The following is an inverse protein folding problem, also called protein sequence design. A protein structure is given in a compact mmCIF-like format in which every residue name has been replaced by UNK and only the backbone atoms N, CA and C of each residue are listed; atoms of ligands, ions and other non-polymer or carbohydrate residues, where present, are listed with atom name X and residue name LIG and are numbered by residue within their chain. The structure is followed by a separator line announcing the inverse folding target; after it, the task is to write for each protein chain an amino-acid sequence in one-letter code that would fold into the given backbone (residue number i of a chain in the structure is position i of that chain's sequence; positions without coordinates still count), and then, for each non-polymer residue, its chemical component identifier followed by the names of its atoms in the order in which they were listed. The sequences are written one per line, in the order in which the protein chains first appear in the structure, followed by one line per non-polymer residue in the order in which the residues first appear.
data_IF_614555790256
#
_entry.id   IF_614555790256
#
_cell.length_a   1.000
_cell.length_b   1.000
_cell.length_c   1.000
_cell.angle_alpha   90.00
_cell.angle_beta   90.00
_cell.angle_gamma   90.00
#
_symmetry.space_group_name_H-M   'P 1'
#
loop_
_entity.id
_entity.type
_entity.pdbx_description
1 polymer ?
#
# COMPACT_ATOMS: atom_id res chain seq x y z
N UNK A 1 26.51 7.65 7.55
CA UNK A 1 25.14 7.36 6.61
C UNK A 1 24.23 8.55 5.74
N UNK A 2 23.40 9.40 6.75
CA UNK A 2 22.71 10.67 6.26
C UNK A 2 24.01 11.66 5.53
N UNK A 3 24.98 11.57 5.72
CA UNK A 3 26.09 12.45 4.95
C UNK A 3 26.94 11.72 3.96
N UNK A 4 26.82 10.38 4.03
CA UNK A 4 27.45 9.40 2.72
C UNK A 4 26.20 9.31 1.80
N UNK A 5 24.82 9.20 2.02
CA UNK A 5 23.77 9.72 1.24
C UNK A 5 23.82 10.79 0.23
N UNK A 6 24.31 12.07 1.13
CA UNK A 6 24.29 13.39 0.69
C UNK A 6 25.54 13.37 -0.51
N UNK A 7 26.42 13.14 0.05
CA UNK A 7 27.90 12.82 -1.03
C UNK A 7 27.92 12.17 -2.33
N UNK A 8 26.97 11.38 -2.24
CA UNK A 8 26.56 10.14 -3.40
C UNK A 8 25.57 10.63 -4.31
N UNK A 9 24.55 11.45 -3.78
CA UNK A 9 23.21 12.22 -4.66
C UNK A 9 23.39 13.83 -4.75
N UNK A 10 24.38 14.45 -4.26
CA UNK A 10 24.63 15.49 -4.50
C UNK A 10 25.41 15.97 -5.89
N UNK A 11 26.14 14.47 -6.48
CA UNK A 11 27.00 14.58 -7.26
C UNK A 11 26.66 14.81 -8.69
N UNK A 12 26.89 15.45 -10.21
CA UNK A 12 26.41 15.72 -11.19
C UNK A 12 27.31 14.28 -11.94
N UNK A 13 26.44 13.66 -12.64
CA UNK A 13 27.17 13.00 -13.87
C UNK A 13 26.71 13.49 -15.11
N UNK A 14 27.53 13.17 -16.54
CA UNK A 14 27.43 13.50 -17.91
C UNK A 14 26.28 12.95 -18.62
N UNK A 15 25.63 12.06 -17.14
CA UNK A 15 24.49 11.34 -18.02
C UNK A 15 23.26 12.13 -17.60
N UNK A 16 22.20 12.67 -18.80
CA UNK A 16 21.12 13.64 -17.98
C UNK A 16 19.98 12.24 -17.08
N UNK A 17 19.71 11.46 -17.41
CA UNK A 17 18.95 10.36 -17.02
C UNK A 17 19.14 9.80 -15.77
N UNK A 18 20.27 9.82 -15.52
CA UNK A 18 20.99 9.54 -14.56
C UNK A 18 20.81 10.65 -13.22
N UNK A 19 21.08 11.79 -13.89
CA UNK A 19 21.30 13.25 -12.70
C UNK A 19 19.56 13.25 -12.51
N UNK A 20 18.58 12.59 -13.02
CA UNK A 20 17.03 12.95 -13.15
C UNK A 20 16.50 11.93 -11.90
N UNK A 21 17.32 10.85 -11.85
CA UNK A 21 16.74 9.96 -10.70
C UNK A 21 17.46 10.26 -9.72
N UNK A 22 18.80 10.83 -9.74
CA UNK A 22 19.58 11.49 -8.43
C UNK A 22 18.70 12.14 -8.25
N UNK A 23 18.15 13.37 -8.65
CA UNK A 23 17.28 14.60 -7.69
C UNK A 23 16.11 13.77 -7.38
N UNK A 24 14.99 12.44 -8.00
CA UNK A 24 14.63 12.24 -7.53
C UNK A 24 14.22 11.39 -6.09
N UNK A 25 15.62 10.39 -5.90
CA UNK A 25 15.90 9.82 -5.02
C UNK A 25 16.74 11.10 -3.51
N UNK A 26 16.92 11.72 -3.78
CA UNK A 26 17.78 12.73 -2.84
C UNK A 26 16.35 13.81 -2.22
N UNK A 27 15.47 13.90 -3.18
CA UNK A 27 13.93 14.69 -2.90
C UNK A 27 12.97 14.18 -1.59
N UNK A 28 13.30 12.67 -1.83
CA UNK A 28 13.13 11.59 -0.71
C UNK A 28 13.98 11.16 0.12
N UNK A 29 14.89 11.60 0.43
CA UNK A 29 15.97 11.47 1.28
C UNK A 29 15.33 11.00 2.47
N UNK A 30 14.56 11.70 3.18
CA UNK A 30 13.84 11.37 4.49
C UNK A 30 13.34 10.34 4.90
N UNK A 31 12.08 10.06 3.77
CA UNK A 31 11.68 8.98 3.73
C UNK A 31 12.54 7.83 3.92
N UNK A 32 13.52 7.93 2.88
CA UNK A 32 14.37 6.44 2.32
C UNK A 32 15.26 6.16 3.60
N UNK A 33 15.37 7.41 4.57
CA UNK A 33 16.35 7.18 5.45
C UNK A 33 15.32 7.07 6.79
N UNK A 34 14.06 6.65 6.50
CA UNK A 34 13.21 6.51 8.13
C UNK A 34 13.80 5.16 8.95
N UNK A 35 14.38 4.19 8.23
CA UNK A 35 15.00 2.76 8.52
C UNK A 35 16.33 2.86 9.62
N UNK A 36 16.19 3.93 9.60
CA UNK A 36 17.77 4.82 10.31
C UNK A 36 17.14 4.85 12.27
N UNK A 37 16.17 5.76 11.43
CA UNK A 37 14.95 5.68 13.08
C UNK A 37 14.81 4.29 13.58
N UNK A 38 14.00 3.78 13.00
CA UNK A 38 12.92 2.99 13.14
C UNK A 38 13.69 1.47 12.20
N UNK A 39 14.69 0.70 13.21
CA UNK A 39 15.15 -0.09 12.22
C UNK A 39 14.00 -1.30 12.03
N UNK A 40 12.86 -1.40 12.33
CA UNK A 40 12.22 -2.65 11.89
C UNK A 40 11.04 -2.80 11.22
N UNK A 41 11.24 -1.04 10.55
CA UNK A 41 10.65 -0.79 8.87
C UNK A 41 11.36 -1.62 7.96
N UNK A 42 10.90 -2.81 7.25
CA UNK A 42 11.52 -2.66 5.87
C UNK A 42 12.09 -1.92 5.14
N UNK A 43 13.64 -2.46 4.52
CA UNK A 43 14.30 -1.82 3.50
C UNK A 43 13.51 -1.78 2.01
N UNK A 44 12.33 -2.43 2.22
CA UNK A 44 11.54 -2.64 0.58
C UNK A 44 10.03 -2.87 0.66
N UNK A 45 9.38 -2.30 -0.11
CA UNK A 45 7.70 -1.58 -0.02
C UNK A 45 7.18 -3.02 -0.67
N UNK A 46 7.60 -4.03 -0.28
CA UNK A 46 6.85 -5.68 -1.02
C UNK A 46 5.55 -5.83 -0.34
N UNK A 47 5.97 -5.27 0.62
CA UNK A 47 4.09 -5.07 1.28
C UNK A 47 3.42 -4.64 0.91
N UNK A 48 3.56 -3.07 0.31
CA UNK A 48 2.73 -2.49 -0.09
C UNK A 48 2.52 -2.88 -1.85
N UNK A 49 3.11 -2.93 -1.95
CA UNK A 49 3.13 -3.80 -3.29
C UNK A 49 2.56 -4.46 -3.75
N UNK A 50 2.76 -5.64 -2.72
CA UNK A 50 2.20 -6.62 -2.86
C UNK A 50 0.08 -6.34 -2.60
N UNK A 51 -0.15 -5.47 -1.30
CA UNK A 51 -1.12 -4.59 -1.16
C UNK A 51 -1.92 -4.09 -2.56
N UNK A 52 -1.21 -4.00 -3.22
CA UNK A 52 -1.62 -2.97 -4.57
C UNK A 52 -1.82 -4.00 -5.87
N UNK A 53 -1.18 -5.55 -5.89
CA UNK A 53 -1.05 -6.00 -7.03
C UNK A 53 -2.81 -6.82 -7.22
N UNK A 54 -3.30 -6.98 -6.59
CA UNK A 54 -4.81 -7.34 -6.49
C UNK A 54 -5.40 -6.57 -7.05
N UNK A 55 -5.53 -4.95 -7.13
CA UNK A 55 -5.98 -3.70 -7.87
C UNK A 55 -5.86 -4.01 -9.37
N UNK A 56 -4.25 -3.79 -9.43
CA UNK A 56 -3.28 -3.99 -10.63
C UNK A 56 -4.15 -5.14 -11.60
N UNK A 57 -4.28 -6.22 -11.12
CA UNK A 57 -4.58 -7.85 -12.05
C UNK A 57 -5.84 -7.37 -12.48
N UNK A 58 -7.03 -6.99 -11.37
CA UNK A 58 -8.26 -6.77 -11.82
C UNK A 58 -8.52 -5.35 -12.64
N UNK A 59 -7.79 -4.47 -12.76
CA UNK A 59 -7.56 -3.63 -13.85
C UNK A 59 -7.32 -4.34 -15.54
N UNK A 60 -5.91 -5.48 -14.94
CA UNK A 60 -5.98 -5.68 -16.28
C UNK A 60 -6.72 -7.16 -16.98
N UNK A 61 -7.87 -7.45 -15.71
CA UNK A 61 -8.77 -8.44 -16.53
C UNK A 61 -9.81 -7.41 -16.74
N UNK A 62 -10.47 -6.78 -15.97
CA UNK A 62 -11.82 -6.28 -16.14
C UNK A 62 -11.58 -4.86 -17.45
N UNK A 63 -10.42 -4.22 -17.42
CA UNK A 63 -10.23 -3.44 -17.82
C UNK A 63 -10.17 -1.92 -17.01
N UNK A 64 -10.94 -1.18 -17.57
CA UNK A 64 -11.36 0.13 -16.78
C UNK A 64 -12.94 0.23 -16.46
N UNK A 65 -13.21 0.77 -15.67
CA UNK A 65 -14.61 1.17 -14.73
C UNK A 65 -15.37 2.03 -15.83
N UNK A 66 -16.31 1.67 -15.83
CA UNK A 66 -17.63 2.58 -16.95
C UNK A 66 -17.94 4.10 -15.94
N UNK A 67 -17.89 3.90 -14.62
CA UNK A 67 -18.36 4.90 -14.20
C UNK A 67 -17.37 4.68 -12.44
N UNK A 68 -17.33 6.17 -12.13
CA UNK A 68 -16.68 6.27 -11.01
C UNK A 68 -17.10 5.40 -9.71
N UNK A 69 -18.15 5.44 -9.65
CA UNK A 69 -19.25 4.79 -8.43
C UNK A 69 -19.06 3.00 -8.91
N UNK A 70 -18.75 2.57 -9.92
CA UNK A 70 -18.20 1.36 -9.88
C UNK A 70 -17.10 1.38 -9.56
N UNK A 71 -16.27 2.09 -9.90
CA UNK A 71 -14.48 2.13 -9.51
C UNK A 71 -14.33 2.27 -7.97
N UNK A 72 -15.25 3.09 -6.87
CA UNK A 72 -15.44 3.38 -6.03
C UNK A 72 -15.92 1.92 -5.15
N UNK A 73 -16.73 1.33 -5.98
CA UNK A 73 -17.29 -0.13 -5.34
C UNK A 73 -16.53 -0.89 -5.08
N UNK A 74 -15.65 -1.12 -6.22
CA UNK A 74 -14.62 -2.00 -6.90
C UNK A 74 -13.59 -1.91 -5.38
N UNK A 75 -13.06 -0.48 -5.08
CA UNK A 75 -12.05 -0.09 -4.40
C UNK A 75 -12.34 -0.58 -2.93
N UNK A 76 -13.78 -0.50 -2.12
CA UNK A 76 -14.24 -0.61 -1.11
C UNK A 76 -14.69 -2.00 -1.16
N UNK A 77 -14.67 -2.97 -1.89
CA UNK A 77 -14.81 -4.28 -1.94
C UNK A 77 -13.33 -5.11 -1.96
N UNK A 78 -12.50 -4.34 -2.11
CA UNK A 78 -10.99 -4.82 -2.32
C UNK A 78 -10.86 -4.88 -0.94
N UNK A 79 -11.11 -2.97 -0.61
CA UNK A 79 -10.34 -3.00 0.81
C UNK A 79 -10.81 -3.45 1.65
N UNK A 80 -12.19 -4.09 2.16
CA UNK A 80 -12.44 -4.54 3.03
C UNK A 80 -12.31 -6.09 2.85
N UNK A 81 -12.35 -7.17 1.70
CA UNK A 81 -11.47 -8.16 1.71
C UNK A 81 -10.19 -8.53 1.99
N UNK A 82 -9.09 -7.28 1.88
CA UNK A 82 -8.32 -7.21 2.18
C UNK A 82 -7.66 -7.05 3.97
N UNK A 83 -8.69 -6.28 4.22
CA UNK A 83 -8.48 -6.56 5.80
C UNK A 83 -9.11 -7.39 6.35
N UNK A 84 -10.57 -7.97 6.03
CA UNK A 84 -11.01 -9.29 6.50
C UNK A 84 -9.58 -10.50 6.42
N UNK A 85 -8.82 -10.97 5.14
CA UNK A 85 -7.41 -11.50 5.08
C UNK A 85 -6.46 -11.30 6.09
N UNK A 86 -5.73 -9.87 6.63
CA UNK A 86 -5.38 -9.53 7.64
C UNK A 86 -5.24 -9.88 8.87
N UNK A 87 -7.09 -9.80 9.76
CA UNK A 87 -7.49 -10.10 10.83
C UNK A 87 -7.52 -11.41 10.79
N UNK A 88 -7.72 -12.26 9.64
CA UNK A 88 -7.79 -14.06 9.66
C UNK A 88 -9.42 -14.39 9.85
N UNK A 89 -10.87 -13.25 9.07
CA UNK A 89 -11.80 -12.94 8.52
C UNK A 89 -11.85 -13.55 7.66
N UNK A 90 -12.84 -14.49 7.38
CA UNK A 90 -13.47 -15.17 6.07
C UNK A 90 -14.88 -14.24 5.91
N UNK A 91 -13.64 -13.39 4.43
CA UNK A 91 -14.91 -12.10 4.11
C UNK A 91 -16.62 -12.39 3.64
N UNK A 92 -15.82 -13.72 3.39
CA UNK A 92 -18.03 -14.41 2.96
C UNK A 92 -18.60 -14.36 4.41
N UNK A 93 -18.42 -14.65 5.18
CA UNK A 93 -18.93 -14.77 6.73
C UNK A 93 -19.41 -13.11 7.10
N UNK A 94 -17.72 -12.08 7.06
CA UNK A 94 -18.30 -10.95 6.98
C UNK A 94 -19.66 -10.17 6.15
N UNK A 95 -19.77 -10.52 5.31
CA UNK A 95 -20.27 -10.12 4.13
C UNK A 95 -21.85 -10.63 4.96
N UNK A 96 -22.11 -11.86 5.28
CA UNK A 96 -23.00 -12.46 5.47
C UNK A 96 -23.86 -11.58 7.03
N UNK A 97 -23.05 -11.64 7.77
CA UNK A 97 -22.75 -11.00 9.25
C UNK A 97 -23.63 -9.57 8.80
N UNK A 98 -23.06 -8.97 7.71
CA UNK A 98 -23.66 -7.30 7.40
C UNK A 98 -24.70 -7.41 6.80
N UNK A 99 -25.58 -8.41 5.94
CA UNK A 99 -26.37 -8.70 4.78
C UNK A 99 -27.59 -9.00 6.03
N UNK A 100 -27.74 -9.89 7.22
CA UNK A 100 -28.56 -10.40 7.75
C UNK A 100 -28.62 -9.64 9.55
N UNK A 101 -27.44 -8.46 9.38
CA UNK A 101 -27.69 -7.55 10.66
C UNK A 101 -27.58 -8.94 11.75
N UNK A 102 -26.49 -10.07 11.67
CA UNK A 102 -25.95 -11.09 12.84
C UNK A 102 -25.49 -10.93 13.68
N UNK A 103 -24.76 -9.13 13.71
CA UNK A 103 -23.93 -8.58 14.96
C UNK A 103 -23.08 -9.28 15.82
N UNK A 104 -22.44 -10.37 14.59
CA UNK A 104 -21.99 -11.40 15.07
C UNK A 104 -20.21 -10.88 15.21
N UNK A 105 -19.87 -10.16 14.40
CA UNK A 105 -18.72 -9.69 14.25
C UNK A 105 -18.22 -8.21 14.65
N UNK A 106 -17.71 -7.60 15.70
CA UNK A 106 -17.35 -6.49 15.40
C UNK A 106 -17.43 -5.42 14.49
N UNK A 107 -17.63 -4.41 14.01
CA UNK A 107 -16.53 -3.54 12.84
C UNK A 107 -15.67 -3.61 12.76
N UNK A 108 -15.40 -3.76 11.57
CA UNK A 108 -13.99 -3.93 11.15
C UNK A 108 -12.71 -2.80 11.88
N UNK A 109 -13.14 -1.66 11.86
CA UNK A 109 -12.18 -0.22 12.18
C UNK A 109 -11.90 -0.64 13.34
N UNK A 110 -12.59 -1.51 14.21
CA UNK A 110 -12.11 -1.64 15.41
C UNK A 110 -11.34 -2.86 15.65
N UNK A 111 -11.26 -3.52 15.11
CA UNK A 111 -10.42 -5.04 14.67
C UNK A 111 -9.26 -4.88 14.39
N UNK A 112 -8.65 -3.51 13.69
CA UNK A 112 -7.71 -3.59 13.41
C UNK A 112 -6.24 -3.10 14.22
N UNK A 113 -6.34 -2.85 15.36
CA UNK A 113 -5.97 -2.19 16.22
C UNK A 113 -5.37 -3.76 17.20
N UNK A 114 -6.14 -4.64 17.09
CA UNK A 114 -5.46 -5.87 17.59
C UNK A 114 -4.76 -6.78 16.90
N UNK A 115 -4.59 -6.34 15.75
CA UNK A 115 -3.64 -7.26 14.44
C UNK A 115 -1.93 -6.37 14.71
#
# INVERSE_FOLDING_TARGET
MSDEFDLIFLGKTCYFALNQLMEKTRAKKDELLLVLEFPTIPLHNNTSELAMREKVIQRKIRGYFRSLEGAMASDIFLGLMSTCRKIGISFGEYLKDRFYNRHELPPLGDLIWMA
#
